data_IF_983777184059
#
_entry.id   IF_983777184059
#
_cell.length_a   1.000
_cell.length_b   1.000
_cell.length_c   1.000
_cell.angle_alpha   90.00
_cell.angle_beta   90.00
_cell.angle_gamma   90.00
#
_symmetry.space_group_name_H-M   'P 1'
#
loop_
_entity.id
_entity.type
_entity.pdbx_description
1 polymer ?
#
# COMPACT_ATOMS: atom_id res chain seq x y z
N UNK A 1 26.69 -8.64 11.06
CA UNK A 1 26.67 -8.80 12.64
C UNK A 1 26.17 -7.80 13.09
N UNK A 2 24.51 -7.84 12.77
CA UNK A 2 24.04 -6.73 13.10
C UNK A 2 24.00 -7.22 15.01
N UNK A 3 24.36 -5.64 15.35
CA UNK A 3 24.32 -5.14 17.01
C UNK A 3 22.69 -4.47 17.28
N UNK A 4 22.07 -5.43 17.53
CA UNK A 4 20.37 -4.48 18.32
C UNK A 4 21.16 -3.99 19.76
N UNK A 5 21.59 -2.53 19.98
CA UNK A 5 21.49 -2.07 21.41
C UNK A 5 20.25 -1.68 22.05
N UNK A 6 19.65 -2.39 22.92
CA UNK A 6 18.33 -2.10 23.64
C UNK A 6 19.09 -1.03 24.80
N UNK A 7 18.25 -0.30 24.59
CA UNK A 7 18.36 1.24 25.87
C UNK A 7 17.08 1.34 26.41
N UNK A 8 16.77 1.10 27.47
CA UNK A 8 15.69 0.77 28.77
C UNK A 8 15.49 2.37 29.15
N UNK A 9 14.13 2.39 28.88
CA UNK A 9 12.73 3.21 29.45
C UNK A 9 13.02 4.53 29.64
N UNK A 10 12.49 5.77 29.58
CA UNK A 10 11.64 6.37 30.87
C UNK A 10 10.53 7.03 29.74
N UNK A 11 9.26 6.94 30.43
CA UNK A 11 8.08 7.25 30.43
C UNK A 11 7.81 8.82 28.89
N UNK A 12 7.76 8.41 28.17
CA UNK A 12 6.38 9.11 26.99
C UNK A 12 6.11 8.74 25.87
N UNK A 13 5.09 8.87 25.86
CA UNK A 13 4.48 8.02 24.17
C UNK A 13 4.99 8.77 23.02
N UNK A 14 6.17 7.85 22.77
CA UNK A 14 6.20 8.43 20.88
C UNK A 14 7.34 7.51 20.74
N UNK A 15 7.05 6.37 19.83
CA UNK A 15 7.89 5.64 18.65
C UNK A 15 8.83 5.11 19.14
N UNK A 16 9.56 4.34 18.55
CA UNK A 16 10.66 3.31 18.65
C UNK A 16 11.85 3.90 17.84
N UNK A 17 12.35 4.93 18.29
CA UNK A 17 13.28 5.39 16.61
C UNK A 17 14.30 4.32 16.28
N UNK A 18 14.56 3.70 15.48
CA UNK A 18 15.25 3.00 15.11
C UNK A 18 16.13 3.86 13.85
N UNK A 19 17.68 3.38 14.21
CA UNK A 19 18.61 4.41 13.78
C UNK A 19 19.61 3.31 12.62
N UNK A 20 19.64 3.80 11.23
CA UNK A 20 20.17 3.34 10.22
C UNK A 20 21.61 3.83 10.22
N UNK A 21 22.89 3.79 10.60
CA UNK A 21 23.57 4.25 10.36
C UNK A 21 24.65 3.88 8.90
N UNK A 22 24.51 5.01 8.21
CA UNK A 22 25.15 4.33 7.02
C UNK A 22 26.28 5.20 6.62
N UNK A 23 27.43 4.65 6.59
CA UNK A 23 29.01 5.71 6.41
C UNK A 23 29.14 6.90 5.80
N UNK A 24 28.38 6.73 4.91
CA UNK A 24 28.40 7.86 3.45
C UNK A 24 27.26 8.99 3.48
N UNK A 25 26.41 9.04 4.54
CA UNK A 25 24.91 9.90 3.95
C UNK A 25 24.84 10.38 5.50
N UNK A 26 25.30 9.78 6.67
CA UNK A 26 24.84 10.79 7.90
C UNK A 26 23.78 9.80 8.69
N UNK A 27 23.14 9.89 9.90
CA UNK A 27 22.15 9.47 10.28
C UNK A 27 20.63 10.20 9.57
N UNK A 28 20.35 8.85 8.99
CA UNK A 28 18.97 9.24 8.06
C UNK A 28 18.04 8.42 9.46
N UNK A 29 17.09 9.18 9.77
CA UNK A 29 16.12 9.29 10.69
C UNK A 29 14.83 8.69 9.93
N UNK A 30 14.52 7.67 9.82
CA UNK A 30 12.84 6.57 9.25
C UNK A 30 12.54 6.58 10.94
N UNK A 31 11.31 7.50 11.02
CA UNK A 31 11.15 7.14 11.94
C UNK A 31 9.76 6.26 11.90
N UNK A 32 9.74 4.93 12.63
CA UNK A 32 8.59 3.94 12.59
C UNK A 32 7.34 4.75 13.46
N UNK A 33 6.82 5.06 12.83
CA UNK A 33 5.21 5.51 13.28
C UNK A 33 4.39 4.60 13.05
N UNK A 34 3.42 4.35 13.86
CA UNK A 34 2.58 3.97 12.74
C UNK A 34 1.45 4.03 11.73
N UNK A 35 1.68 5.07 11.23
CA UNK A 35 1.56 5.69 9.49
C UNK A 35 2.36 4.23 8.29
N UNK A 36 3.60 3.71 8.63
CA UNK A 36 4.23 2.73 8.24
C UNK A 36 2.90 1.57 7.96
N UNK A 37 2.39 1.02 9.56
CA UNK A 37 1.87 -0.11 9.66
C UNK A 37 0.56 0.47 8.42
N UNK A 38 -0.02 1.62 8.30
CA UNK A 38 -0.93 2.19 7.55
C UNK A 38 -0.68 1.81 5.90
N UNK A 39 0.83 2.33 5.59
CA UNK A 39 1.27 2.15 4.46
C UNK A 39 1.74 0.68 3.98
N UNK A 40 2.22 -0.26 4.59
CA UNK A 40 2.14 -1.56 4.27
C UNK A 40 0.60 -2.34 4.25
N UNK A 41 -0.09 -1.89 5.24
CA UNK A 41 -1.42 -2.53 4.80
C UNK A 41 -2.93 -1.94 3.94
N UNK A 42 -2.27 -0.93 3.24
CA UNK A 42 -2.64 -0.27 1.91
C UNK A 42 -2.55 -1.20 0.99
N UNK A 43 -1.19 -1.29 0.63
CA UNK A 43 -0.37 -1.93 0.26
C UNK A 43 -0.80 -4.02 0.11
N UNK A 44 -0.87 -4.42 1.38
CA UNK A 44 -2.09 -5.68 1.28
C UNK A 44 -2.70 -5.70 1.00
N UNK A 45 -3.92 -4.70 1.19
CA UNK A 45 -5.21 -4.37 0.54
C UNK A 45 -5.23 -4.34 -0.75
N UNK A 46 -4.35 -3.73 -1.61
CA UNK A 46 -4.10 -3.68 -3.14
C UNK A 46 -3.59 -5.06 -3.36
N UNK A 47 -2.86 -5.79 -2.31
CA UNK A 47 -2.64 -6.86 -3.25
C UNK A 47 -3.17 -7.85 -3.21
N UNK A 48 -4.26 -7.74 -1.97
CA UNK A 48 -5.40 -8.86 -1.72
C UNK A 48 -6.80 -8.98 -3.45
N UNK A 49 -6.48 -7.21 -3.91
CA UNK A 49 -7.55 -7.01 -4.61
C UNK A 49 -7.31 -7.46 -5.91
N UNK A 50 -6.18 -6.86 -6.12
CA UNK A 50 -5.78 -7.24 -7.29
C UNK A 50 -4.85 -9.15 -7.83
N UNK A 51 -4.45 -9.53 -6.90
CA UNK A 51 -4.08 -10.82 -6.83
C UNK A 51 -2.40 -10.75 -7.56
N UNK A 52 -1.99 -9.71 -7.36
CA UNK A 52 -0.43 -8.97 -7.61
C UNK A 52 -0.19 -8.65 -6.69
N UNK A 53 1.79 -9.39 -6.36
CA UNK A 53 2.65 -9.39 -5.74
C UNK A 53 3.13 -7.98 -5.52
N UNK A 54 2.73 -7.63 -4.55
CA UNK A 54 3.82 -5.89 -4.38
C UNK A 54 5.13 -5.19 -4.81
N UNK A 55 5.92 -7.04 -4.77
CA UNK A 55 7.18 -6.97 -5.58
C UNK A 55 7.35 -7.48 -6.70
N UNK A 56 6.54 -7.50 -7.54
CA UNK A 56 6.58 -7.40 -8.94
C UNK A 56 7.51 -6.72 -9.80
N UNK A 57 9.17 -6.70 -9.17
CA UNK A 57 10.79 -5.76 -9.66
C UNK A 57 11.22 -6.98 -10.13
N UNK A 58 11.46 -8.73 -9.70
CA UNK A 58 12.62 -9.47 -9.95
C UNK A 58 11.73 -10.54 -10.42
N UNK A 59 10.67 -11.07 -10.96
CA UNK A 59 10.10 -12.38 -11.87
C UNK A 59 10.55 -12.35 -12.81
N UNK A 60 11.41 -12.87 -13.39
CA UNK A 60 11.73 -12.62 -15.42
C UNK A 60 11.04 -13.55 -16.00
N UNK A 61 10.48 -14.74 -15.34
CA UNK A 61 9.56 -15.47 -16.13
C UNK A 61 8.39 -15.66 -16.05
N UNK A 62 7.38 -14.65 -15.78
CA UNK A 62 6.45 -14.24 -16.06
C UNK A 62 5.71 -13.39 -17.20
N UNK A 63 5.34 -13.56 -18.38
CA UNK A 63 5.44 -12.81 -19.69
C UNK A 63 4.36 -11.55 -19.36
N UNK A 64 3.29 -12.05 -17.86
CA UNK A 64 2.73 -10.88 -18.36
C UNK A 64 3.42 -9.29 -17.16
N UNK A 65 4.73 -10.25 -16.77
CA UNK A 65 5.97 -9.18 -15.92
C UNK A 65 6.16 -8.22 -16.59
N UNK A 66 5.55 -7.62 -17.75
CA UNK A 66 5.98 -6.17 -18.95
C UNK A 66 6.51 -5.20 -17.79
N UNK A 67 8.03 -5.08 -17.16
CA UNK A 67 8.61 -3.93 -16.88
C UNK A 67 8.04 -1.97 -16.54
N UNK A 68 7.24 -2.65 -15.91
CA UNK A 68 6.78 -1.31 -15.03
C UNK A 68 7.62 -1.20 -13.95
N UNK A 69 8.70 -0.48 -14.01
CA UNK A 69 9.78 0.34 -12.86
C UNK A 69 8.88 0.60 -11.83
N UNK A 70 7.23 0.49 -11.69
CA UNK A 70 6.25 1.29 -11.01
C UNK A 70 5.70 0.39 -10.08
N UNK A 71 6.00 -0.07 -8.31
CA UNK A 71 5.22 -0.46 -7.88
C UNK A 71 3.88 -0.80 -8.00
N UNK A 72 3.22 -1.99 -7.32
CA UNK A 72 1.74 -2.05 -7.29
C UNK A 72 0.92 -0.98 -7.13
N UNK A 73 1.25 0.03 -6.23
CA UNK A 73 0.30 0.89 -6.09
C UNK A 73 0.63 2.24 -7.55
N UNK A 74 1.54 2.52 -7.84
CA UNK A 74 1.88 3.22 -9.41
C UNK A 74 0.40 2.46 -10.42
N UNK A 75 0.80 1.02 -10.71
CA UNK A 75 0.17 0.26 -11.35
C UNK A 75 -1.14 0.23 -11.43
N UNK A 76 -1.76 0.52 -10.04
CA UNK A 76 -3.47 0.64 -9.77
C UNK A 76 -3.79 2.15 -10.24
N UNK A 77 -2.96 2.77 -10.29
CA UNK A 77 -3.40 4.25 -10.25
C UNK A 77 -3.34 4.54 -12.13
N UNK A 78 -2.26 3.83 -12.63
CA UNK A 78 -2.04 3.90 -14.30
C UNK A 78 -3.01 3.55 -14.60
N UNK A 79 -3.98 2.02 -14.06
CA UNK A 79 -5.29 1.29 -15.03
C UNK A 79 -5.79 2.80 -14.81
N UNK A 80 -6.80 3.11 -13.15
CA UNK A 80 -6.92 3.56 -13.23
C UNK A 80 -7.42 5.34 -14.10
N UNK A 81 -5.82 5.88 -14.40
CA UNK A 81 -5.62 6.68 -15.58
C UNK A 81 -6.27 7.02 -16.57
N UNK A 82 -5.78 5.16 -17.08
CA UNK A 82 -6.31 4.87 -18.68
C UNK A 82 -7.48 4.76 -18.66
N UNK A 83 -8.17 4.55 -17.69
CA UNK A 83 -9.58 4.00 -17.90
C UNK A 83 -10.27 5.40 -18.74
N UNK A 84 -11.43 5.21 -19.64
CA UNK A 84 -11.53 6.36 -20.67
C UNK A 84 -12.67 6.66 -20.60
N UNK A 85 -13.80 6.05 -18.98
CA UNK A 85 -15.18 6.02 -19.01
C UNK A 85 -15.96 5.54 -19.82
N UNK A 86 -15.64 4.06 -20.06
CA UNK A 86 -16.53 3.17 -20.52
C UNK A 86 -17.69 3.28 -20.14
N UNK A 87 -18.93 3.48 -20.53
CA UNK A 87 -20.16 3.05 -20.37
C UNK A 87 -20.74 1.84 -19.59
N UNK A 88 -19.76 0.59 -20.03
CA UNK A 88 -20.31 -0.67 -19.51
C UNK A 88 -19.39 -1.28 -18.74
N UNK A 89 -18.14 -0.95 -18.38
CA UNK A 89 -17.75 -1.80 -17.32
C UNK A 89 -16.63 -0.42 -16.07
N UNK A 90 -16.35 -0.79 -15.39
CA UNK A 90 -15.82 -0.06 -14.56
C UNK A 90 -14.77 -0.26 -14.35
N UNK A 91 -13.86 0.72 -13.88
CA UNK A 91 -12.28 0.89 -14.03
C UNK A 91 -11.95 -0.36 -12.48
N UNK A 92 -12.39 -0.61 -12.26
CA UNK A 92 -12.33 -2.03 -10.92
C UNK A 92 -12.26 -2.66 -11.44
N UNK A 93 -13.02 -3.25 -12.53
CA UNK A 93 -13.50 -4.91 -13.36
C UNK A 93 -11.51 -4.86 -13.87
N UNK A 94 -11.15 -4.09 -14.12
CA UNK A 94 -9.47 -3.87 -14.73
C UNK A 94 -8.40 -4.52 -14.11
N UNK A 95 -8.73 -3.58 -12.92
CA UNK A 95 -7.33 -4.32 -11.32
C UNK A 95 -7.68 -5.69 -10.80
N UNK A 96 -9.43 -5.66 -10.66
CA UNK A 96 -9.81 -7.16 -9.93
C UNK A 96 -9.32 -8.34 -10.44
N UNK A 97 -8.42 -9.21 -9.33
CA UNK A 97 -8.16 -10.54 -9.60
C UNK A 97 -9.14 -11.46 -9.89
N UNK A 98 -9.27 -12.08 -11.03
CA UNK A 98 -9.91 -12.54 -12.03
C UNK A 98 -10.66 -13.85 -10.73
N UNK A 99 -9.54 -14.17 -10.34
CA UNK A 99 -10.02 -15.67 -8.95
C UNK A 99 -11.21 -14.93 -8.17
N UNK A 100 -11.34 -14.00 -7.92
CA UNK A 100 -12.34 -13.22 -7.24
C UNK A 100 -13.89 -13.28 -8.15
N UNK A 101 -14.78 -14.09 -7.39
CA UNK A 101 -15.92 -13.79 -8.04
C UNK A 101 -16.31 -12.41 -8.36
N UNK A 102 -17.44 -12.50 -9.65
CA UNK A 102 -17.92 -11.73 -9.96
C UNK A 102 -19.24 -11.25 -9.20
N UNK A 103 -19.34 -11.37 -8.39
CA UNK A 103 -20.87 -11.09 -7.37
C UNK A 103 -20.53 -10.19 -6.00
N UNK A 104 -18.71 -9.32 -6.50
CA UNK A 104 -19.11 -8.40 -5.79
C UNK A 104 -19.69 -6.92 -5.81
N UNK A 105 -20.39 -5.84 -4.82
CA UNK A 105 -21.00 -4.47 -5.61
C UNK A 105 -19.45 -4.02 -6.04
N UNK A 106 -19.74 -3.16 -7.10
CA UNK A 106 -19.01 -2.82 -7.80
C UNK A 106 -18.88 -1.38 -7.46
N UNK A 107 -19.46 -0.55 -6.19
CA UNK A 107 -19.30 0.39 -5.66
C UNK A 107 -18.29 0.42 -4.33
N UNK A 108 -18.81 -0.74 -3.44
CA UNK A 108 -17.71 -1.26 -2.34
C UNK A 108 -16.61 -1.73 -2.64
N UNK A 109 -16.36 -2.54 -4.06
CA UNK A 109 -15.09 -2.68 -4.37
C UNK A 109 -14.26 -1.17 -5.04
N UNK A 110 -15.05 -0.30 -5.64
CA UNK A 110 -14.56 1.13 -5.90
C UNK A 110 -13.92 1.71 -4.31
N UNK A 111 -14.74 1.78 -3.65
CA UNK A 111 -14.33 2.57 -2.79
C UNK A 111 -13.01 1.45 -1.64
N UNK A 112 -13.14 1.23 -1.89
CA UNK A 112 -12.14 -0.47 -0.97
C UNK A 112 -10.93 -0.24 -1.74
N UNK A 113 -10.91 0.19 -2.55
CA UNK A 113 -9.56 0.48 -3.95
C UNK A 113 -9.33 2.19 -3.37
N UNK A 114 -10.01 2.27 -3.49
CA UNK A 114 -10.06 3.87 -3.09
C UNK A 114 -9.02 4.22 -1.37
N UNK A 115 -10.02 3.18 -0.68
CA UNK A 115 -9.10 3.20 0.85
C UNK A 115 -7.76 2.80 0.85
N UNK A 116 -7.83 1.67 0.46
CA UNK A 116 -6.38 0.93 0.07
C UNK A 116 -5.49 1.90 -0.16
N UNK A 117 -5.35 2.99 -1.33
CA UNK A 117 -4.91 4.08 -2.31
C UNK A 117 -4.48 4.62 -0.86
N UNK A 118 -5.42 5.44 -0.46
CA UNK A 118 -5.13 6.68 0.40
C UNK A 118 -4.45 6.11 1.92
N UNK A 119 -4.84 4.43 1.55
CA UNK A 119 -3.60 4.18 2.96
C UNK A 119 -2.24 4.27 2.69
N UNK A 120 -2.12 3.98 1.30
CA UNK A 120 -0.80 3.42 0.56
C UNK A 120 -0.03 4.56 -0.06
N UNK A 121 -0.55 5.96 0.33
CA UNK A 121 -0.16 7.25 -0.01
C UNK A 121 1.36 7.59 0.18
N UNK A 122 2.65 7.78 -1.02
CA UNK A 122 3.55 8.58 -0.27
C UNK A 122 3.31 9.43 0.64
N UNK A 123 3.11 10.43 1.25
CA UNK A 123 2.62 11.69 2.09
C UNK A 123 2.24 10.87 3.45
N UNK A 124 2.88 10.39 4.72
CA UNK A 124 2.28 9.65 5.79
C UNK A 124 1.21 10.54 6.32
N UNK A 125 1.73 12.58 6.36
CA UNK A 125 0.35 13.28 7.07
C UNK A 125 -0.88 13.05 6.20
N UNK A 126 -0.41 12.80 4.85
CA UNK A 126 -2.08 12.64 3.73
C UNK A 126 -2.58 10.80 4.05
N UNK A 127 -1.93 10.14 4.80
CA UNK A 127 -2.40 8.60 4.97
C UNK A 127 -3.42 9.24 6.34
N UNK A 128 -4.51 8.03 6.12
CA UNK A 128 -5.31 7.77 7.48
C UNK A 128 -4.67 7.15 8.51
N UNK A 129 -5.45 7.68 9.18
CA UNK A 129 -5.08 6.85 10.94
C UNK A 129 -5.78 5.64 10.97
N UNK A 130 -4.76 4.58 11.51
CA UNK A 130 -5.39 3.31 11.70
C UNK A 130 -6.72 2.63 11.99
N UNK A 131 -7.27 3.87 13.09
CA UNK A 131 -9.06 4.43 13.85
C UNK A 131 -9.82 4.33 12.68
N UNK A 132 -9.07 5.62 11.59
CA UNK A 132 -10.14 5.70 10.19
C UNK A 132 -10.09 5.20 9.61
N UNK A 133 -9.27 4.57 8.94
CA UNK A 133 -9.37 3.23 7.94
C UNK A 133 -10.38 2.36 8.78
N UNK A 134 -10.71 2.05 10.01
CA UNK A 134 -11.37 0.80 10.51
C UNK A 134 -13.04 1.50 10.27
N UNK A 135 -13.15 2.96 10.71
CA UNK A 135 -14.20 3.41 10.56
C UNK A 135 -14.78 3.47 8.89
N UNK A 136 -13.91 3.97 7.73
CA UNK A 136 -13.78 3.63 6.77
C UNK A 136 -14.49 2.54 5.63
N UNK A 137 -14.03 1.26 6.63
CA UNK A 137 -14.07 -0.14 6.07
C UNK A 137 -15.60 -0.59 6.55
N UNK A 138 -16.23 -0.28 8.14
CA UNK A 138 -17.43 -0.34 8.79
C UNK A 138 -18.10 0.36 7.84
N UNK A 139 -17.94 1.41 7.26
CA UNK A 139 -19.27 2.25 6.42
C UNK A 139 -19.16 1.79 4.77
N UNK A 140 -18.76 1.20 4.52
CA UNK A 140 -18.67 0.29 3.12
C UNK A 140 -19.74 -0.07 2.58
#
# INVERSE_FOLDING_TARGET
MMKVTHGTSSHDARGTRVTLATPECGLIYYPITSKVDVFSYGVVMLEMITGRSPSCMHQADDENCNKTEHGLVNWVIDKIHEFDGSLTESWVDKIVDPSISSEYDQSTMENLVKIALQCAEEDSEARPSMNQVVDMLIHL
#
